data_IF_012380196399
#
_entry.id   IF_012380196399
#
_cell.length_a   1.000
_cell.length_b   1.000
_cell.length_c   1.000
_cell.angle_alpha   90.00
_cell.angle_beta   90.00
_cell.angle_gamma   90.00
#
_symmetry.space_group_name_H-M   'P 1'
#
loop_
_entity.id
_entity.type
_entity.pdbx_description
1 polymer ?
#
# COMPACT_ATOMS: atom_id res chain seq x y z
N UNK A 1 2.41 8.93 -14.57
CA UNK A 1 1.89 7.64 -14.45
C UNK A 1 2.36 6.70 -13.26
N UNK A 2 1.32 6.51 -12.68
CA UNK A 2 1.87 5.17 -11.60
C UNK A 2 2.27 3.93 -11.74
N UNK A 3 3.40 3.58 -11.75
CA UNK A 3 3.58 1.87 -11.82
C UNK A 3 3.18 1.26 -10.88
N UNK A 4 2.39 0.00 -11.78
CA UNK A 4 2.00 -1.46 -10.78
C UNK A 4 2.83 -2.55 -10.67
N UNK A 5 2.57 -2.73 -9.40
CA UNK A 5 3.17 -3.99 -8.74
C UNK A 5 2.70 -4.74 -8.90
N UNK A 6 2.12 -6.09 -8.76
CA UNK A 6 1.39 -7.51 -8.22
C UNK A 6 2.25 -7.83 -6.90
N UNK A 7 1.30 -8.23 -6.31
CA UNK A 7 2.03 -8.51 -4.46
C UNK A 7 2.56 -9.84 -4.85
N UNK A 8 2.78 -10.47 -6.07
CA UNK A 8 3.54 -11.93 -6.22
C UNK A 8 5.19 -11.48 -6.48
N UNK A 9 5.42 -10.20 -6.75
CA UNK A 9 6.32 -9.62 -7.11
C UNK A 9 7.14 -8.89 -6.26
N UNK A 10 6.41 -8.50 -5.16
CA UNK A 10 7.19 -7.51 -4.02
C UNK A 10 8.55 -8.54 -3.24
N UNK A 11 8.31 -9.28 -2.85
CA UNK A 11 9.60 -10.03 -2.66
C UNK A 11 10.81 -9.84 -3.70
N UNK A 12 10.60 -9.56 -4.98
CA UNK A 12 11.70 -9.70 -5.58
C UNK A 12 12.30 -8.08 -5.57
N UNK A 13 11.04 -7.31 -5.66
CA UNK A 13 11.33 -6.34 -6.37
C UNK A 13 11.83 -5.35 -4.47
N UNK A 14 11.61 -5.47 -3.89
CA UNK A 14 12.22 -5.25 -2.27
C UNK A 14 13.95 -5.69 -2.42
N UNK A 15 14.25 -6.87 -2.81
CA UNK A 15 15.55 -6.93 -2.64
C UNK A 15 16.75 -5.98 -4.05
N UNK A 16 15.61 -5.16 -4.90
CA UNK A 16 16.58 -4.66 -5.95
C UNK A 16 15.91 -3.32 -5.41
N UNK A 17 15.34 -2.64 -4.49
CA UNK A 17 15.05 -1.72 -3.92
C UNK A 17 14.82 -1.66 -2.40
N UNK A 18 16.27 -1.55 -1.63
CA UNK A 18 16.09 -1.71 -0.67
C UNK A 18 15.47 -0.60 0.25
N UNK A 19 15.31 0.61 0.33
CA UNK A 19 14.38 1.68 0.86
C UNK A 19 13.42 1.51 0.51
N UNK A 20 12.95 0.52 -0.44
CA UNK A 20 11.06 0.08 -0.21
C UNK A 20 10.16 0.41 1.12
N UNK A 21 8.95 0.94 1.25
CA UNK A 21 7.81 1.07 2.10
C UNK A 21 7.05 0.50 1.93
N UNK A 22 6.23 0.04 2.61
CA UNK A 22 4.43 -0.50 1.78
C UNK A 22 4.03 0.31 3.17
N UNK A 23 2.63 0.63 2.56
CA UNK A 23 1.77 1.71 2.69
C UNK A 23 0.29 1.20 2.91
N UNK A 24 0.34 0.72 3.73
CA UNK A 24 -1.74 0.13 3.64
C UNK A 24 -2.77 1.39 3.64
N UNK A 25 -3.08 1.76 3.20
CA UNK A 25 -4.10 2.53 3.08
C UNK A 25 -5.79 2.43 3.33
N UNK A 26 -6.16 1.57 3.78
CA UNK A 26 -7.10 0.75 3.73
C UNK A 26 -8.04 1.34 5.29
N UNK A 27 -9.49 1.12 5.41
CA UNK A 27 -9.67 1.97 6.91
C UNK A 27 -8.96 0.59 7.75
N UNK A 28 -9.27 1.20 8.74
CA UNK A 28 -8.97 0.34 10.79
C UNK A 28 -9.65 -0.70 10.44
N UNK A 29 -11.19 -0.58 10.02
CA UNK A 29 -12.25 -1.19 9.56
C UNK A 29 -11.76 -2.78 9.15
N UNK A 30 -11.22 -2.23 7.88
CA UNK A 30 -10.27 -3.70 7.29
C UNK A 30 -9.38 -4.03 7.86
N UNK A 31 -8.47 -3.57 8.67
CA UNK A 31 -7.19 -4.26 9.21
C UNK A 31 -8.04 -5.14 10.19
N UNK A 32 -9.17 -4.49 11.30
CA UNK A 32 -9.04 -5.52 12.60
C UNK A 32 -10.24 -6.52 11.74
N UNK A 33 -10.85 -6.81 11.05
CA UNK A 33 -11.77 -7.90 10.56
C UNK A 33 -11.19 -8.51 9.21
N UNK A 34 -10.25 -8.21 8.80
CA UNK A 34 -9.60 -9.04 7.36
C UNK A 34 -8.65 -9.29 7.61
N UNK A 35 -7.84 -8.41 8.38
CA UNK A 35 -5.80 -8.82 8.57
C UNK A 35 -5.49 -7.62 8.12
N UNK A 36 -3.98 -7.83 8.40
CA UNK A 36 -3.07 -6.95 7.72
C UNK A 36 -1.67 -7.39 7.35
N UNK A 37 -1.09 -7.11 6.09
CA UNK A 37 0.16 -7.39 5.60
C UNK A 37 1.22 -7.06 6.73
N UNK A 38 1.82 -8.18 6.63
CA UNK A 38 3.07 -8.12 7.49
C UNK A 38 4.36 -8.16 6.94
N UNK A 39 4.63 -6.73 6.36
CA UNK A 39 5.44 -6.79 5.13
C UNK A 39 7.11 -7.14 5.90
N UNK A 40 6.83 -6.36 7.26
CA UNK A 40 8.13 -6.75 8.27
C UNK A 40 9.26 -8.18 7.76
N UNK A 41 8.26 -9.17 8.20
CA UNK A 41 8.38 -10.76 8.15
C UNK A 41 8.98 -10.93 6.28
N UNK A 42 9.16 -10.16 5.46
CA UNK A 42 9.83 -10.53 4.35
C UNK A 42 10.65 -9.09 4.02
N UNK A 43 10.40 -8.45 4.65
CA UNK A 43 12.05 -7.21 4.95
C UNK A 43 11.41 -5.98 4.28
N UNK A 44 10.18 -5.44 4.47
CA UNK A 44 9.67 -4.10 4.44
C UNK A 44 8.71 -3.32 5.37
N UNK A 45 9.26 -2.36 5.62
CA UNK A 45 8.55 -1.48 6.88
C UNK A 45 7.31 -1.48 6.34
N UNK A 46 6.42 -1.67 6.97
CA UNK A 46 4.43 -1.42 6.62
C UNK A 46 4.01 0.12 7.42
N UNK A 47 3.71 0.76 6.91
CA UNK A 47 2.74 1.54 7.44
C UNK A 47 1.55 1.61 7.08
N UNK A 48 0.50 1.91 8.30
CA UNK A 48 -0.99 2.25 8.14
C UNK A 48 -1.50 3.10 8.38
N UNK A 49 -2.04 4.10 7.16
CA UNK A 49 -3.25 5.54 6.87
C UNK A 49 -3.95 5.32 6.12
N UNK A 50 -5.34 5.28 6.66
CA UNK A 50 -6.51 5.23 5.62
C UNK A 50 -6.10 6.84 4.78
N UNK A 51 -6.69 6.70 3.35
CA UNK A 51 -6.79 7.67 2.46
C UNK A 51 -7.98 7.97 2.43
N UNK A 52 -8.79 6.82 3.05
CA UNK A 52 -10.64 7.15 3.21
C UNK A 52 -11.07 6.71 4.21
N UNK A 53 -11.65 6.85 4.86
CA UNK A 53 -12.31 6.29 6.23
C UNK A 53 -13.43 5.52 5.68
N UNK A 54 -14.19 4.45 6.59
CA UNK A 54 -15.24 3.87 6.46
C UNK A 54 -16.28 4.36 6.29
N UNK A 55 -17.55 4.01 4.91
CA UNK A 55 -18.24 4.65 4.30
C UNK A 55 -17.92 5.43 3.34
N UNK A 56 -16.69 5.46 2.56
CA UNK A 56 -15.74 6.06 1.33
C UNK A 56 -15.65 7.52 1.69
N UNK A 57 -15.65 7.62 3.34
CA UNK A 57 -14.86 9.68 3.76
C UNK A 57 -13.39 9.75 3.74
N UNK A 58 -13.59 10.72 2.48
CA UNK A 58 -11.93 11.16 2.20
C UNK A 58 -11.05 11.64 3.23
N UNK A 59 -10.34 11.00 3.74
CA UNK A 59 -9.16 11.84 4.20
C UNK A 59 -8.76 12.97 4.09
N UNK A 60 -9.52 14.08 4.15
CA UNK A 60 -8.99 15.49 3.79
C UNK A 60 -7.08 15.59 4.30
N UNK A 61 -6.58 15.14 5.37
CA UNK A 61 -5.23 15.04 6.36
C UNK A 61 -4.50 14.45 5.14
N UNK A 62 -4.60 12.79 4.75
CA UNK A 62 -4.24 12.00 4.18
C UNK A 62 -2.66 12.62 3.85
N UNK A 63 -2.52 13.42 2.84
CA UNK A 63 -0.88 13.58 2.66
C UNK A 63 -0.37 14.40 3.83
N UNK A 64 -1.16 15.13 4.37
CA UNK A 64 -0.34 15.68 5.14
C UNK A 64 0.19 14.69 6.51
N UNK A 65 -0.76 14.17 6.83
CA UNK A 65 -0.39 12.70 7.78
C UNK A 65 0.93 11.87 7.42
N UNK A 66 1.00 11.64 5.92
CA UNK A 66 1.88 10.73 5.50
C UNK A 66 3.45 11.93 5.46
N UNK A 67 3.36 12.87 4.90
CA UNK A 67 4.62 13.62 5.04
C UNK A 67 4.65 14.04 7.06
N UNK A 68 4.13 13.93 7.90
CA UNK A 68 4.98 13.72 9.11
C UNK A 68 5.02 12.54 9.25
N UNK A 69 5.31 11.66 8.95
CA UNK A 69 5.71 9.73 8.94
C UNK A 69 7.52 10.06 8.62
N UNK A 70 7.68 11.41 7.70
CA UNK A 70 9.15 11.47 7.63
C UNK A 70 10.13 10.73 6.62
N UNK A 71 8.95 9.86 6.04
CA UNK A 71 9.59 9.04 5.25
C UNK A 71 10.54 9.45 3.88
N UNK A 72 11.72 9.15 3.63
CA UNK A 72 13.15 9.70 2.36
C UNK A 72 11.68 9.19 1.40
N UNK A 73 12.02 11.00 0.46
CA UNK A 73 12.00 11.37 -0.73
C UNK A 73 12.63 9.99 -1.94
N UNK A 74 13.66 9.66 -1.46
CA UNK A 74 14.31 8.38 -2.16
C UNK A 74 13.68 7.22 -2.22
N UNK A 75 12.79 6.75 -0.89
CA UNK A 75 12.03 5.78 -0.60
C UNK A 75 11.12 5.31 -2.40
N UNK A 76 10.67 3.71 -2.40
CA UNK A 76 9.95 3.74 -3.23
C UNK A 76 8.84 3.57 -2.01
N UNK A 77 7.91 3.59 -2.62
CA UNK A 77 6.07 3.98 -1.62
C UNK A 77 5.07 2.56 -2.52
N UNK A 78 5.24 1.56 -1.77
CA UNK A 78 4.33 0.87 -2.74
C UNK A 78 3.00 0.99 -1.91
N UNK A 79 2.04 1.48 -2.33
CA UNK A 79 0.90 1.53 -1.68
C UNK A 79 -0.61 0.66 -2.00
N UNK A 80 -1.05 0.21 -1.29
CA UNK A 80 -1.76 -0.99 -0.88
C UNK A 80 -3.16 -0.33 -0.60
N UNK A 81 -4.16 -1.31 -0.99
CA UNK A 81 -5.44 -0.93 -0.63
C UNK A 81 -6.28 -2.27 -0.61
N UNK A 82 -7.19 -2.51 -0.97
CA UNK A 82 -7.98 -3.55 -0.96
C UNK A 82 -8.02 -4.54 -2.51
N UNK A 83 -8.38 -3.97 -3.54
CA UNK A 83 -7.64 -4.47 -5.01
C UNK A 83 -7.53 -3.19 -5.86
N UNK A 84 -6.73 -2.32 -5.15
CA UNK A 84 -5.60 -1.28 -6.21
C UNK A 84 -6.59 -0.03 -6.43
N UNK A 85 -7.89 0.10 -5.98
CA UNK A 85 -8.19 1.50 -6.64
C UNK A 85 -7.81 2.70 -5.75
N UNK A 86 -8.47 2.19 -4.90
CA UNK A 86 -7.80 3.57 -3.46
C UNK A 86 -6.85 3.72 -3.58
N UNK A 87 -5.58 2.76 -3.63
CA UNK A 87 -4.01 3.21 -3.58
C UNK A 87 -3.84 3.96 -4.73
N UNK A 88 -3.97 3.55 -6.00
CA UNK A 88 -4.00 4.74 -7.47
C UNK A 88 -4.10 5.63 -7.14
N UNK A 89 -5.12 6.42 -6.47
CA UNK A 89 -5.07 7.29 -6.14
C UNK A 89 -4.74 7.82 -4.90
N UNK A 90 -4.44 7.27 -4.09
CA UNK A 90 -3.38 7.68 -3.01
C UNK A 90 -2.27 7.56 -3.52
N UNK A 91 -1.46 6.91 -4.35
CA UNK A 91 -0.45 6.88 -5.12
C UNK A 91 -0.33 8.37 -5.66
N UNK A 92 -0.97 9.08 -6.72
CA UNK A 92 -1.11 9.95 -7.28
C UNK A 92 -0.81 10.90 -6.59
N UNK A 93 -1.23 11.22 -5.48
CA UNK A 93 -1.37 12.43 -4.44
C UNK A 93 0.12 12.29 -4.14
N UNK A 94 0.49 11.11 -3.75
CA UNK A 94 1.72 11.18 -2.55
C UNK A 94 2.54 12.08 -3.97
N UNK A 95 2.69 10.74 -5.61
CA UNK A 95 3.64 11.60 -6.67
C UNK A 95 3.12 12.82 -6.65
N UNK A 96 2.41 13.61 -6.49
CA UNK A 96 2.24 14.94 -6.53
C UNK A 96 3.16 15.71 -5.70
N UNK A 97 3.49 15.07 -5.11
CA UNK A 97 4.37 15.99 -3.45
C UNK A 97 5.81 15.61 -3.55
N UNK A 98 5.90 14.52 -4.66
CA UNK A 98 7.78 13.97 -4.87
C UNK A 98 8.14 12.76 -4.06
N UNK A 99 7.26 12.10 -4.11
CA UNK A 99 7.51 10.53 -3.81
C UNK A 99 7.13 10.06 -4.58
N UNK A 100 7.79 8.79 -4.69
CA UNK A 100 8.13 7.77 -5.50
C UNK A 100 7.14 6.49 -5.21
N UNK A 101 6.24 6.66 -6.18
CA UNK A 101 5.09 5.86 -5.68
C UNK A 101 4.30 4.79 -6.81
N UNK A 102 4.52 3.23 -6.07
CA UNK A 102 4.21 2.09 -7.28
C UNK A 102 2.85 1.28 -6.26
N UNK A 103 1.64 0.98 -6.96
CA UNK A 103 0.23 0.78 -6.04
C UNK A 103 0.55 -0.66 -6.78
N UNK A 104 0.05 -0.78 -5.58
CA UNK A 104 0.26 -2.52 -5.41
C UNK A 104 -1.23 -3.30 -5.91
N UNK A 105 -1.27 -3.34 -7.37
CA UNK A 105 -2.27 -3.84 -8.19
C UNK A 105 -3.79 -4.59 -7.91
N UNK A 106 -2.93 -5.54 -7.24
CA UNK A 106 -4.04 -6.71 -6.51
C UNK A 106 -4.35 -6.40 -5.10
N UNK A 107 -3.85 -5.85 -4.24
CA UNK A 107 -4.08 -5.35 -3.29
C UNK A 107 -3.71 -6.12 -2.14
N UNK A 108 -4.59 -5.96 -1.19
CA UNK A 108 -4.53 -7.03 0.22
C UNK A 108 -5.24 -8.32 -0.31
N UNK A 109 -6.51 -8.36 -0.98
CA UNK A 109 -7.59 -9.23 -1.16
C UNK A 109 -7.86 -9.55 -2.55
N UNK A 110 -7.30 -8.91 -3.43
CA UNK A 110 -7.75 -8.73 -4.56
C UNK A 110 -9.20 -8.49 -4.74
N UNK A 111 -9.58 -9.55 -6.56
CA UNK A 111 -10.91 -8.70 -6.55
C UNK A 111 -11.24 -10.14 -7.17
N UNK A 112 -11.45 -11.50 -6.61
CA UNK A 112 -11.92 -12.66 -7.10
C UNK A 112 -12.20 -13.38 -7.96
N UNK A 113 -11.76 -12.41 -9.04
CA UNK A 113 -11.24 -12.93 -10.40
C UNK A 113 -10.27 -12.72 -11.76
N UNK A 114 -9.49 -11.41 -11.44
CA UNK A 114 -8.20 -11.45 -12.40
C UNK A 114 -7.00 -10.77 -11.23
N UNK A 115 -7.40 -10.37 -10.21
CA UNK A 115 -6.23 -10.08 -9.20
C UNK A 115 -6.60 -11.17 -7.77
N UNK A 116 -5.02 -11.43 -7.78
CA UNK A 116 -5.17 -12.43 -6.57
C UNK A 116 -5.27 -11.94 -4.78
N UNK A 117 -4.04 -11.15 -4.79
CA UNK A 117 -3.96 -10.51 -3.85
C UNK A 117 -3.19 -10.57 -2.95
N UNK A 118 -2.23 -10.04 -1.58
CA UNK A 118 -1.26 -10.41 -1.03
C UNK A 118 -1.77 -11.41 0.01
N UNK A 119 -3.19 -11.34 0.33
CA UNK A 119 -3.30 -12.69 1.44
C UNK A 119 -3.63 -13.53 0.69
N UNK A 120 -3.90 -13.96 -0.70
CA UNK A 120 -4.24 -14.98 -1.18
C UNK A 120 -3.18 -15.59 -1.86
N UNK A 121 -1.89 -14.77 -2.33
CA UNK A 121 -0.72 -14.99 -2.33
C UNK A 121 0.20 -15.72 -1.40
N UNK A 122 -0.25 -15.78 -0.26
CA UNK A 122 0.25 -16.82 0.55
C UNK A 122 1.37 -16.13 1.72
N UNK A 123 1.40 -14.46 1.13
CA UNK A 123 2.33 -13.63 1.93
C UNK A 123 2.07 -13.07 3.25
N UNK A 124 2.84 -12.74 4.14
CA UNK A 124 2.72 -12.57 5.85
C UNK A 124 1.28 -11.67 5.71
N UNK A 125 1.04 -12.03 6.98
CA UNK A 125 -0.07 -11.26 7.36
C UNK A 125 -0.37 -11.46 8.95
N UNK A 126 -0.85 -10.64 9.88
CA UNK A 126 -1.44 -10.45 11.31
C UNK A 126 -2.26 -9.86 11.72
#
# INVERSE_FOLDING_TARGET
>A
MIKQIPSNQIKDFIKENPKSILLDVRTKEEWEQIGRPDGEKIGIKTYFLSSQFQGRVINESFVEEFENLNIDKNSEVLVMCGSGNRSQRAAELLTEKGYNCLNVSDGFRGDGIEKIGWKNNKLPIK
#
